data_IF_351007075926
#
_entry.id   IF_351007075926
#
_cell.length_a   1.000
_cell.length_b   1.000
_cell.length_c   1.000
_cell.angle_alpha   90.00
_cell.angle_beta   90.00
_cell.angle_gamma   90.00
#
_symmetry.space_group_name_H-M   'P 1'
#
loop_
_entity.id
_entity.type
_entity.pdbx_description
1 polymer ?
#
# COMPACT_ATOMS: atom_id res chain seq x y z
N UNK A 1 2.89 9.38 -10.19
CA UNK A 1 3.82 8.59 -9.12
C UNK A 1 5.22 8.99 -8.63
N UNK A 2 5.88 9.81 -8.96
CA UNK A 2 6.94 10.33 -8.47
C UNK A 2 6.90 11.28 -7.37
N UNK A 3 5.53 11.88 -7.91
CA UNK A 3 5.63 13.35 -6.21
C UNK A 3 5.11 12.76 -4.98
N UNK A 4 4.39 11.45 -5.52
CA UNK A 4 3.43 10.43 -4.50
C UNK A 4 4.87 9.84 -3.18
N UNK A 5 5.76 9.42 -3.65
CA UNK A 5 6.65 8.73 -3.50
C UNK A 5 7.94 9.48 -3.19
N UNK A 6 8.04 10.90 -3.42
CA UNK A 6 8.55 11.88 -2.61
C UNK A 6 10.11 11.98 -3.40
N UNK A 7 9.73 11.32 -5.00
CA UNK A 7 11.30 11.19 -5.69
C UNK A 7 12.27 9.49 -5.22
N UNK A 8 11.82 9.23 -3.75
CA UNK A 8 12.47 7.91 -3.35
C UNK A 8 11.89 6.56 -4.34
N UNK A 9 12.77 5.87 -4.75
CA UNK A 9 12.77 4.23 -5.29
C UNK A 9 12.54 3.64 -4.01
N UNK A 10 11.59 2.77 -4.03
CA UNK A 10 10.94 1.68 -2.99
C UNK A 10 11.74 0.07 -3.56
N UNK A 11 12.34 -0.48 -3.00
CA UNK A 11 12.60 -2.43 -3.15
C UNK A 11 10.89 -2.91 -2.96
N UNK A 12 10.90 -4.20 -3.34
CA UNK A 12 9.75 -5.01 -3.22
C UNK A 12 9.37 -5.15 -2.03
N UNK A 13 10.66 -4.94 -0.87
CA UNK A 13 10.46 -5.37 0.23
C UNK A 13 10.08 -4.33 1.22
N UNK A 14 9.86 -3.18 0.64
CA UNK A 14 9.83 -2.07 1.59
C UNK A 14 8.02 -1.33 1.16
N UNK A 15 7.74 -2.20 0.89
CA UNK A 15 6.00 -1.59 0.48
C UNK A 15 5.30 -1.72 1.28
N UNK A 16 5.49 -1.51 2.93
CA UNK A 16 4.63 -1.18 3.85
C UNK A 16 5.15 0.69 4.35
N UNK A 17 6.73 0.48 4.08
CA UNK A 17 6.98 2.01 4.17
C UNK A 17 6.67 2.49 3.15
N UNK A 18 6.72 2.39 1.94
CA UNK A 18 6.23 3.20 0.89
C UNK A 18 4.87 3.38 0.79
N UNK A 19 3.61 2.65 1.24
CA UNK A 19 2.48 3.06 1.59
C UNK A 19 2.36 3.98 3.04
N UNK A 20 2.77 3.89 3.77
CA UNK A 20 3.46 4.68 4.80
C UNK A 20 3.92 6.37 4.13
N UNK A 21 4.78 6.73 3.43
CA UNK A 21 5.40 7.76 2.81
C UNK A 21 4.18 8.52 1.88
N UNK A 22 3.47 7.55 1.17
CA UNK A 22 2.61 7.65 0.22
C UNK A 22 1.33 8.41 0.99
N UNK A 23 1.06 8.02 2.17
CA UNK A 23 0.05 8.40 3.20
C UNK A 23 0.22 9.86 3.61
N UNK A 24 1.32 9.88 4.41
CA UNK A 24 1.76 11.32 4.80
C UNK A 24 1.72 12.28 3.86
N UNK A 25 2.51 11.80 2.83
CA UNK A 25 2.30 12.82 1.38
C UNK A 25 0.99 13.29 0.76
N UNK A 26 0.20 12.48 1.12
CA UNK A 26 -1.33 12.89 0.19
C UNK A 26 -2.05 13.43 1.37
N UNK A 27 -1.53 13.37 2.75
CA UNK A 27 -1.90 13.99 3.70
C UNK A 27 -1.91 15.77 4.19
N UNK A 28 -0.54 15.61 3.58
CA UNK A 28 -0.36 16.73 3.62
C UNK A 28 -0.37 17.59 2.44
N UNK A 29 -0.81 17.04 1.37
CA UNK A 29 -1.41 17.74 0.40
C UNK A 29 -2.91 18.28 0.15
N UNK A 30 -3.86 17.21 1.34
CA UNK A 30 -5.03 17.43 1.22
C UNK A 30 -5.15 18.44 2.61
N UNK A 31 -4.13 18.61 3.45
CA UNK A 31 -4.30 19.40 4.77
C UNK A 31 -3.40 20.96 4.44
N UNK A 32 -2.84 20.79 3.01
CA UNK A 32 -2.36 22.43 2.48
C UNK A 32 -4.09 22.86 1.85
N UNK A 33 -4.42 21.97 0.64
CA UNK A 33 -5.59 22.64 -0.26
C UNK A 33 -6.46 22.83 1.50
N UNK A 34 -7.11 22.15 2.36
CA UNK A 34 -8.00 22.26 3.37
C UNK A 34 -7.43 23.86 4.14
N UNK A 35 -6.47 24.34 4.32
CA UNK A 35 -5.77 25.46 4.87
C UNK A 35 -6.11 26.88 3.08
N UNK A 36 -5.36 26.44 2.64
CA UNK A 36 -6.05 27.45 1.06
C UNK A 36 -7.60 27.59 0.80
N UNK A 37 -8.16 26.83 1.29
CA UNK A 37 -9.67 26.78 1.50
C UNK A 37 -10.21 27.53 2.80
N UNK A 38 -9.51 27.48 3.84
CA UNK A 38 -9.69 28.00 5.08
C UNK A 38 -9.20 29.86 4.72
N UNK A 39 -8.34 29.84 4.26
CA UNK A 39 -7.69 31.39 3.61
C UNK A 39 -8.99 31.84 2.91
N UNK A 40 -8.99 31.39 2.07
CA UNK A 40 -10.26 32.12 0.79
C UNK A 40 -11.42 32.06 1.64
N UNK A 41 -11.78 31.31 2.52
CA UNK A 41 -12.82 31.33 3.48
C UNK A 41 -13.10 32.93 4.84
N UNK A 42 -11.96 32.61 5.16
CA UNK A 42 -11.25 33.80 5.75
C UNK A 42 -11.71 35.02 5.36
N UNK A 43 -10.77 35.56 4.07
CA UNK A 43 -10.61 36.58 3.50
C UNK A 43 -11.81 37.29 2.87
N UNK A 44 -12.65 36.37 2.36
CA UNK A 44 -14.49 36.53 2.05
C UNK A 44 -15.07 36.82 2.98
N UNK A 45 -15.11 36.36 4.07
CA UNK A 45 -16.29 36.87 5.41
C UNK A 45 -15.79 37.82 5.80
N UNK A 46 -14.79 38.49 5.80
CA UNK A 46 -13.54 39.44 5.96
C UNK A 46 -13.38 39.31 7.95
N UNK A 47 -13.70 38.16 8.49
CA UNK A 47 -13.80 37.57 9.98
C UNK A 47 -12.34 37.85 10.59
N UNK A 48 -11.09 37.32 10.32
CA UNK A 48 -10.15 37.58 10.91
C UNK A 48 -8.89 37.56 9.87
N UNK A 49 -8.07 38.74 9.96
CA UNK A 49 -6.58 38.67 9.54
C UNK A 49 -5.74 37.40 10.25
N UNK A 50 -6.00 37.39 11.68
CA UNK A 50 -5.08 36.03 12.22
C UNK A 50 -5.55 34.88 12.32
N UNK A 51 -6.64 34.47 11.76
CA UNK A 51 -7.11 33.30 10.94
C UNK A 51 -5.82 33.26 9.61
N UNK A 52 -6.31 33.96 8.86
CA UNK A 52 -5.26 34.34 7.76
C UNK A 52 -3.36 33.77 7.76
N UNK A 53 -3.05 34.55 8.83
CA UNK A 53 -1.89 34.26 9.52
C UNK A 53 -1.52 32.79 9.79
N UNK A 54 -2.48 32.27 10.34
CA UNK A 54 -2.25 30.95 11.06
C UNK A 54 -2.43 29.92 10.14
N UNK A 55 -3.27 30.19 9.13
CA UNK A 55 -3.26 28.98 8.16
C UNK A 55 -1.88 29.14 7.11
N UNK A 56 -1.62 30.31 7.00
CA UNK A 56 0.11 30.21 6.11
C UNK A 56 1.13 29.88 7.33
N UNK A 57 1.42 30.42 8.45
CA UNK A 57 1.86 29.62 9.02
C UNK A 57 2.26 27.87 8.91
N UNK A 58 0.94 27.22 9.12
CA UNK A 58 0.17 26.34 8.89
C UNK A 58 1.06 25.60 7.33
N UNK A 59 0.77 26.01 6.28
CA UNK A 59 0.66 26.24 4.96
C UNK A 59 2.88 25.35 5.12
N UNK A 60 3.46 26.57 6.03
CA UNK A 60 5.02 27.15 6.01
C UNK A 60 5.29 25.69 7.12
N UNK A 61 4.63 25.33 7.57
CA UNK A 61 5.13 23.96 8.41
C UNK A 61 4.71 22.69 7.64
N UNK A 62 4.34 22.66 7.10
CA UNK A 62 3.42 21.53 6.40
C UNK A 62 4.70 21.33 5.34
N UNK A 63 4.89 22.23 4.34
CA UNK A 63 5.79 22.34 3.65
C UNK A 63 7.39 21.87 3.97
N UNK A 64 7.87 22.43 4.82
CA UNK A 64 8.80 22.36 5.47
C UNK A 64 9.02 20.61 5.76
N UNK A 65 8.10 20.30 6.42
CA UNK A 65 7.68 19.06 6.87
C UNK A 65 7.54 17.97 5.34
N UNK A 66 7.38 18.52 4.73
CA UNK A 66 7.04 17.71 3.38
C UNK A 66 8.79 17.54 2.78
N UNK A 67 9.43 19.14 2.67
CA UNK A 67 11.02 18.66 2.84
C UNK A 67 11.50 17.65 3.15
N UNK A 68 11.44 17.68 4.67
CA UNK A 68 12.01 16.67 5.07
C UNK A 68 12.07 15.57 5.25
N UNK A 69 10.63 15.26 4.90
CA UNK A 69 10.19 13.40 4.10
C UNK A 69 10.79 13.23 3.24
N UNK A 70 11.52 14.28 2.00
CA UNK A 70 12.19 13.57 0.81
C UNK A 70 13.62 13.35 1.30
N UNK A 71 14.64 14.38 2.02
CA UNK A 71 15.45 13.86 2.38
C UNK A 71 16.32 12.75 3.29
N UNK A 72 15.38 11.90 3.46
CA UNK A 72 15.99 10.87 4.66
C UNK A 72 14.76 9.85 5.26
N UNK A 73 15.19 8.85 3.81
CA UNK A 73 13.85 7.52 4.58
C UNK A 73 14.59 6.67 5.84
N UNK A 74 15.66 6.97 6.04
CA UNK A 74 16.53 6.80 7.81
C UNK A 74 15.80 7.13 8.90
N UNK A 75 14.98 8.56 8.59
CA UNK A 75 14.93 9.21 9.55
C UNK A 75 13.54 9.49 9.96
N UNK A 76 12.78 8.65 9.01
CA UNK A 76 11.06 8.94 8.62
C UNK A 76 10.63 7.93 10.28
N UNK A 77 11.05 8.15 11.28
CA UNK A 77 10.49 7.89 12.72
C UNK A 77 10.62 9.03 13.27
N UNK A 78 11.54 9.62 13.15
CA UNK A 78 12.23 10.67 13.81
C UNK A 78 10.85 11.90 12.73
N UNK A 79 10.95 11.92 11.50
CA UNK A 79 9.69 12.88 11.31
C UNK A 79 7.87 12.69 11.39
N UNK A 80 7.84 11.37 11.58
CA UNK A 80 6.21 10.68 11.98
C UNK A 80 5.78 11.22 13.61
N UNK A 81 7.04 11.29 14.57
CA UNK A 81 7.06 11.76 15.80
C UNK A 81 6.59 13.28 16.24
N UNK A 82 7.72 13.84 15.25
CA UNK A 82 7.77 15.32 14.59
C UNK A 82 5.89 15.66 14.44
N UNK A 83 5.42 14.81 13.39
CA UNK A 83 4.11 15.37 13.13
C UNK A 83 2.96 15.21 14.21
N UNK A 84 3.29 14.21 14.59
CA UNK A 84 2.47 13.24 15.86
C UNK A 84 2.31 14.23 17.08
N UNK A 85 3.31 14.80 17.53
CA UNK A 85 3.57 15.85 18.35
C UNK A 85 2.89 17.55 17.59
N UNK A 86 3.43 17.56 16.36
CA UNK A 86 2.80 18.89 15.96
C UNK A 86 0.98 19.03 16.01
N UNK A 87 0.61 17.90 15.51
CA UNK A 87 -1.00 17.66 15.46
C UNK A 87 -1.54 17.61 16.51
N UNK A 88 -0.78 16.55 18.14
CA UNK A 88 -1.50 16.88 18.88
C UNK A 88 -1.32 18.26 20.17
N UNK A 89 -0.60 19.31 19.34
CA UNK A 89 -0.54 20.73 19.93
C UNK A 89 -1.33 21.42 18.90
N UNK A 90 -1.86 21.16 17.99
CA UNK A 90 -2.71 22.16 16.96
C UNK A 90 -4.05 21.60 17.60
N UNK A 91 -4.29 20.12 18.14
CA UNK A 91 -5.38 19.54 18.45
C UNK A 91 -5.84 20.34 19.87
N UNK A 92 -4.97 20.65 20.97
CA UNK A 92 -5.03 21.00 22.15
C UNK A 92 -5.42 22.70 22.05
N UNK A 93 -4.61 23.27 21.01
CA UNK A 93 -4.48 24.29 20.94
C UNK A 93 -6.21 25.04 20.25
N UNK A 94 -6.50 23.98 19.40
CA UNK A 94 -7.73 24.14 18.90
C UNK A 94 -8.82 24.31 19.54
N UNK A 95 -8.86 23.29 20.73
CA UNK A 95 -10.00 22.89 22.22
C UNK A 95 -9.90 24.07 22.89
N UNK A 96 -8.31 25.07 23.46
CA UNK A 96 -8.91 26.12 23.59
C UNK A 96 -9.00 27.66 22.95
N UNK A 97 -9.30 27.58 21.97
CA UNK A 97 -9.48 28.31 20.75
C UNK A 97 -11.26 28.92 20.60
N UNK A 98 -11.14 27.56 20.87
CA UNK A 98 -12.93 27.16 20.32
C UNK A 98 -13.63 27.37 21.10
N UNK A 99 -15.01 27.55 20.65
CA UNK A 99 -16.73 27.06 21.64
C UNK A 99 -16.66 25.61 21.07
N UNK A 100 -18.15 25.02 22.07
CA UNK A 100 -18.39 23.92 21.65
C UNK A 100 -19.16 23.62 20.43
N UNK A 101 -19.65 24.88 20.19
CA UNK A 101 -21.02 25.24 19.50
C UNK A 101 -19.98 25.61 18.07
N UNK A 102 -18.55 25.19 17.77
CA UNK A 102 -17.89 26.05 16.45
C UNK A 102 -17.64 24.02 16.03
N UNK A 103 -18.25 23.85 15.22
CA UNK A 103 -17.37 22.82 14.52
C UNK A 103 -15.54 22.22 14.13
N UNK A 104 -15.45 23.42 14.27
CA UNK A 104 -13.28 23.31 14.58
C UNK A 104 -13.14 21.89 15.14
N UNK A 105 -13.84 21.33 16.39
CA UNK A 105 -13.22 20.07 16.94
C UNK A 105 -13.76 18.97 16.40
N UNK A 106 -14.19 19.17 15.01
CA UNK A 106 -14.67 18.05 14.19
C UNK A 106 -13.64 17.86 13.72
N UNK A 107 -12.52 18.22 13.67
CA UNK A 107 -11.07 18.11 13.01
C UNK A 107 -10.38 17.15 13.74
N UNK A 108 -10.38 17.01 15.30
CA UNK A 108 -10.19 16.02 16.17
C UNK A 108 -10.07 14.97 16.25
N UNK A 109 -11.47 14.13 15.33
CA UNK A 109 -11.86 12.82 15.03
C UNK A 109 -10.75 12.32 13.79
N UNK A 110 -9.67 13.44 12.76
CA UNK A 110 -9.07 12.84 12.08
C UNK A 110 -7.83 12.16 12.91
N UNK A 111 -7.33 12.45 13.77
CA UNK A 111 -6.08 12.61 14.12
C UNK A 111 -5.90 10.88 14.88
N UNK A 112 -6.96 9.82 15.22
CA UNK A 112 -7.16 8.77 15.19
C UNK A 112 -6.54 7.97 13.83
N UNK A 113 -6.69 8.34 13.33
CA UNK A 113 -6.74 7.77 11.40
C UNK A 113 -5.33 8.17 11.32
N UNK A 114 -4.75 9.54 11.26
CA UNK A 114 -3.52 9.83 10.76
C UNK A 114 -2.00 9.24 11.59
N UNK A 115 -2.58 8.90 13.06
CA UNK A 115 -1.58 8.58 13.91
C UNK A 115 -1.36 6.57 13.87
N UNK A 116 -2.54 6.58 13.66
CA UNK A 116 -2.45 5.13 12.84
C UNK A 116 -1.74 4.56 11.73
N UNK A 117 -1.66 5.60 10.92
CA UNK A 117 -1.01 5.84 9.76
C UNK A 117 0.34 5.71 10.09
N UNK A 118 0.68 6.98 10.47
CA UNK A 118 2.12 7.88 10.95
C UNK A 118 3.45 6.67 11.63
N UNK A 119 2.58 6.14 13.07
CA UNK A 119 2.77 5.04 13.75
C UNK A 119 3.10 3.63 13.88
N UNK A 120 2.49 3.10 12.75
CA UNK A 120 2.20 1.32 12.62
C UNK A 120 1.58 0.79 13.97
N UNK A 121 1.76 -0.47 13.78
CA UNK A 121 1.16 -1.23 14.28
C UNK A 121 1.67 -0.80 16.37
N UNK A 122 2.37 -0.42 16.49
CA UNK A 122 2.90 -0.60 18.39
C UNK A 122 2.92 0.48 18.57
N UNK A 123 2.92 1.60 18.54
CA UNK A 123 2.93 2.87 18.90
C UNK A 123 1.54 3.69 19.00
N UNK A 124 0.90 3.36 17.69
CA UNK A 124 -0.12 4.32 17.40
C UNK A 124 -1.22 4.76 18.80
N UNK A 125 -1.53 3.46 19.39
CA UNK A 125 -2.59 3.37 20.34
C UNK A 125 -2.22 4.26 21.72
N UNK A 126 -0.64 4.23 22.22
CA UNK A 126 0.20 5.27 22.80
C UNK A 126 -0.08 6.81 22.59
N UNK A 127 -0.08 7.13 21.28
CA UNK A 127 0.09 8.40 20.77
C UNK A 127 -1.74 8.87 21.07
N UNK A 128 -2.62 7.94 20.84
CA UNK A 128 -3.70 8.38 21.32
C UNK A 128 -4.25 8.52 22.80
N UNK A 129 -3.95 7.43 23.54
CA UNK A 129 -3.63 8.26 24.97
C UNK A 129 -3.24 9.04 25.63
N UNK A 130 -2.32 9.55 24.84
CA UNK A 130 -1.86 10.62 24.89
C UNK A 130 -2.05 12.00 24.74
N UNK A 131 -3.01 11.93 23.61
CA UNK A 131 -3.75 13.05 23.03
C UNK A 131 -5.13 13.05 24.47
N UNK A 132 -5.63 12.01 24.44
CA UNK A 132 -7.11 12.11 25.26
C UNK A 132 -6.64 12.56 26.77
N UNK A 133 -5.31 12.35 27.04
CA UNK A 133 -4.31 12.65 28.45
C UNK A 133 -4.25 14.06 27.99
N UNK A 134 -3.68 14.48 26.94
CA UNK A 134 -3.62 15.86 26.68
C UNK A 134 -4.61 16.98 27.04
N UNK A 135 -5.71 16.38 26.62
CA UNK A 135 -7.20 16.99 26.11
C UNK A 135 -7.86 17.36 28.09
N UNK A 136 -7.60 16.34 28.97
CA UNK A 136 -7.98 16.59 30.52
C UNK A 136 -6.68 17.72 30.78
N UNK A 137 -5.26 17.46 30.48
CA UNK A 137 -4.45 18.60 31.48
C UNK A 137 -5.05 19.92 30.87
N UNK A 138 -5.09 20.05 29.70
CA UNK A 138 -5.74 21.18 28.74
C UNK A 138 -6.66 21.96 29.75
N UNK A 139 -8.01 21.17 29.99
CA UNK A 139 -9.30 21.19 30.81
C UNK A 139 -8.70 21.79 32.23
N UNK A 140 -7.62 20.94 33.19
CA UNK A 140 -7.66 20.99 34.30
C UNK A 140 -6.51 22.12 34.41
N UNK A 141 -5.74 22.33 33.92
CA UNK A 141 -4.81 24.34 34.07
C UNK A 141 -5.41 25.70 33.93
N UNK A 142 -5.52 25.72 35.68
CA UNK A 142 -5.45 26.74 35.75
C UNK A 142 -5.20 28.33 34.86
N UNK A 143 -4.36 28.42 33.87
CA UNK A 143 -4.29 29.98 33.57
C UNK A 143 -4.44 29.88 32.47
N UNK A 144 -5.33 29.56 31.44
CA UNK A 144 -6.03 30.01 30.26
C UNK A 144 -7.71 29.16 30.41
N UNK A 145 -8.52 29.92 30.33
CA UNK A 145 -10.31 29.64 30.54
C UNK A 145 -10.57 29.24 29.74
N UNK A 146 -10.62 27.65 29.39
CA UNK A 146 -11.14 27.28 28.01
C UNK A 146 -13.06 26.79 28.39
N UNK A 147 -13.84 27.13 27.52
CA UNK A 147 -15.32 27.49 27.16
C UNK A 147 -15.37 25.63 27.27
N UNK A 148 -14.86 25.02 26.76
CA UNK A 148 -15.18 23.32 26.84
C UNK A 148 -15.68 22.99 28.43
N UNK A 149 -16.75 22.81 28.66
CA UNK A 149 -16.70 21.81 30.65
C UNK A 149 -16.08 20.24 30.42
N UNK A 150 -16.13 19.63 31.73
CA UNK A 150 -15.70 18.51 31.71
C UNK A 150 -16.47 17.53 31.09
N UNK A 151 -17.74 17.48 30.81
CA UNK A 151 -18.34 17.12 30.00
C UNK A 151 -18.26 17.13 28.99
N UNK A 152 -18.14 17.96 27.99
CA UNK A 152 -18.00 17.90 26.63
C UNK A 152 -16.32 17.23 26.53
N UNK A 153 -15.06 17.69 27.35
CA UNK A 153 -13.85 17.21 27.17
C UNK A 153 -14.00 15.36 27.36
N UNK A 154 -14.86 15.00 27.93
CA UNK A 154 -15.50 13.08 28.84
C UNK A 154 -16.14 12.92 26.83
N UNK A 155 -16.70 13.23 26.50
CA UNK A 155 -17.50 13.35 25.24
C UNK A 155 -16.62 12.82 24.23
N UNK A 156 -15.58 14.16 24.00
CA UNK A 156 -14.83 13.82 22.93
C UNK A 156 -13.89 12.83 23.52
N UNK A 157 -13.22 12.38 24.49
CA UNK A 157 -12.06 11.45 24.64
C UNK A 157 -13.08 10.04 24.37
N UNK A 158 -14.43 10.12 24.71
CA UNK A 158 -15.48 8.72 24.30
C UNK A 158 -15.27 9.17 22.43
N UNK A 159 -15.66 9.50 22.12
CA UNK A 159 -15.91 9.63 20.28
C UNK A 159 -14.63 9.22 20.10
N UNK A 160 -13.24 9.68 20.28
CA UNK A 160 -12.08 9.55 19.62
C UNK A 160 -11.74 7.82 20.21
N UNK A 161 -11.88 7.33 21.40
CA UNK A 161 -11.98 6.19 22.04
C UNK A 161 -12.99 5.09 20.77
N UNK A 162 -14.48 5.77 20.27
CA UNK A 162 -14.54 4.99 19.63
C UNK A 162 -14.33 4.70 17.95
N UNK A 163 -13.71 6.27 17.88
CA UNK A 163 -13.19 6.19 16.29
C UNK A 163 -12.31 4.97 16.10
N UNK A 164 -11.19 5.20 17.01
CA UNK A 164 -9.90 4.17 17.37
C UNK A 164 -10.27 3.15 17.38
N UNK A 165 -11.47 2.57 18.02
CA UNK A 165 -11.63 1.04 17.64
C UNK A 165 -12.42 0.63 16.37
N UNK A 166 -12.96 1.62 15.56
CA UNK A 166 -13.43 1.70 14.41
C UNK A 166 -12.32 1.56 13.32
N UNK A 167 -11.21 2.10 13.27
CA UNK A 167 -9.99 1.92 12.59
C UNK A 167 -9.22 0.90 13.32
N UNK A 168 -8.94 0.37 14.71
CA UNK A 168 -8.24 -0.66 14.25
C UNK A 168 -8.77 -1.94 13.51
N UNK A 169 -10.52 -1.88 13.90
CA UNK A 169 -11.75 -3.21 13.00
C UNK A 169 -10.76 -3.59 11.55
N UNK A 170 -11.14 -1.91 11.06
CA UNK A 170 -10.47 -1.88 9.66
C UNK A 170 -8.96 -2.48 9.12
N UNK A 171 -8.36 -1.77 10.26
CA UNK A 171 -7.14 -2.51 10.02
C UNK A 171 -6.92 -3.51 9.59
N UNK A 172 -7.28 -4.60 11.03
CA UNK A 172 -7.39 -6.08 11.21
C UNK A 172 -7.54 -6.58 10.36
N UNK A 173 -9.00 -6.02 9.38
CA UNK A 173 -9.53 -6.42 8.17
C UNK A 173 -8.85 -6.91 6.77
N UNK A 174 -8.01 -5.44 6.97
CA UNK A 174 -7.28 -5.10 5.51
C UNK A 174 -6.11 -6.16 6.10
N UNK A 175 -5.14 -6.07 7.18
CA UNK A 175 -3.93 -7.26 7.41
C UNK A 175 -4.71 -8.36 7.20
N UNK A 176 -5.29 -9.01 7.52
CA UNK A 176 -5.91 -10.28 7.45
C UNK A 176 -6.05 -10.46 5.69
N UNK A 177 -6.84 -9.43 5.08
CA UNK A 177 -7.39 -9.70 3.36
C UNK A 177 -5.66 -9.54 2.83
N UNK A 178 -4.73 -8.73 3.54
CA UNK A 178 -3.18 -8.47 2.67
C UNK A 178 -2.63 -10.32 2.94
N UNK A 179 -2.72 -10.43 3.94
CA UNK A 179 -2.23 -11.93 4.55
C UNK A 179 -2.41 -13.36 3.52
N UNK A 180 -3.79 -13.19 3.50
CA UNK A 180 -5.00 -13.97 2.49
C UNK A 180 -4.10 -13.65 0.70
N UNK A 181 -4.02 -12.60 0.09
CA UNK A 181 -3.53 -11.99 -0.63
C UNK A 181 -2.33 -13.18 -1.17
N UNK A 182 -1.38 -12.63 0.07
CA UNK A 182 0.06 -13.03 0.22
C UNK A 182 0.15 -14.37 -0.08
N UNK A 183 -0.45 -15.32 0.65
CA UNK A 183 -0.92 -16.68 1.20
C UNK A 183 -0.92 -17.12 -0.79
N UNK A 184 -2.15 -17.03 -1.62
CA UNK A 184 -2.61 -17.09 -3.08
C UNK A 184 -1.06 -16.83 -3.70
N UNK A 185 -0.77 -15.74 -3.77
CA UNK A 185 0.41 -15.38 -4.51
C UNK A 185 1.69 -16.29 -4.65
N UNK A 186 1.87 -16.72 -3.55
CA UNK A 186 2.63 -17.57 -3.04
C UNK A 186 2.23 -18.88 -3.44
N UNK A 187 1.07 -19.52 -3.33
CA UNK A 187 0.26 -21.11 -4.18
C UNK A 187 0.61 -20.38 -5.54
N UNK A 188 0.02 -19.51 -5.85
CA UNK A 188 -0.13 -19.48 -7.97
C UNK A 188 1.35 -19.69 -8.11
N UNK A 189 2.48 -19.06 -7.51
CA UNK A 189 3.91 -19.09 -8.18
C UNK A 189 4.28 -20.39 -8.11
N UNK A 190 4.08 -21.67 -6.85
CA UNK A 190 4.09 -22.43 -6.34
C UNK A 190 3.49 -23.49 -7.70
N UNK A 191 2.58 -23.20 -8.13
CA UNK A 191 1.74 -23.98 -9.33
C UNK A 191 2.23 -23.34 -11.01
N UNK A 192 2.69 -22.20 -10.57
CA UNK A 192 2.99 -21.81 -11.63
C UNK A 192 4.88 -22.55 -12.42
N UNK A 193 5.80 -22.86 -10.99
CA UNK A 193 6.75 -23.48 -11.42
C UNK A 193 6.35 -24.82 -11.58
N UNK A 194 5.44 -25.59 -10.88
CA UNK A 194 5.22 -26.82 -11.39
C UNK A 194 4.55 -27.21 -12.49
N UNK A 195 4.13 -26.33 -13.15
CA UNK A 195 3.98 -26.36 -14.14
C UNK A 195 4.78 -26.22 -15.64
N UNK A 196 5.32 -25.71 -15.38
CA UNK A 196 6.41 -25.43 -15.92
C UNK A 196 7.68 -26.18 -16.18
N UNK A 197 7.77 -26.68 -14.85
CA UNK A 197 8.84 -28.08 -14.99
C UNK A 197 7.93 -29.06 -15.43
N UNK A 198 6.38 -29.58 -15.32
CA UNK A 198 5.90 -30.93 -16.17
C UNK A 198 5.92 -30.38 -17.87
N UNK A 199 5.56 -29.33 -18.34
CA UNK A 199 5.70 -29.18 -20.00
C UNK A 199 7.11 -29.20 -20.45
N UNK A 200 8.31 -29.13 -19.52
CA UNK A 200 9.59 -28.85 -19.65
C UNK A 200 9.63 -30.79 -19.84
N UNK A 201 9.12 -31.69 -18.88
CA UNK A 201 8.94 -32.88 -18.50
C UNK A 201 8.66 -33.62 -20.74
N UNK A 202 7.49 -33.01 -20.53
CA UNK A 202 6.89 -33.72 -21.39
C UNK A 202 7.22 -33.34 -22.91
N UNK A 203 7.84 -31.93 -22.82
CA UNK A 203 8.33 -31.50 -23.70
C UNK A 203 9.34 -32.48 -24.25
N UNK A 204 10.56 -33.03 -23.33
CA UNK A 204 11.60 -33.82 -23.69
C UNK A 204 11.18 -35.52 -23.98
N UNK A 205 10.16 -35.92 -23.13
CA UNK A 205 9.20 -37.30 -23.55
C UNK A 205 8.61 -37.54 -25.04
N UNK A 206 8.21 -35.86 -25.98
CA UNK A 206 8.33 -36.17 -26.84
C UNK A 206 8.85 -35.76 -27.77
N UNK A 207 10.36 -35.43 -27.47
CA UNK A 207 10.99 -35.32 -28.23
C UNK A 207 11.64 -36.25 -28.76
N UNK A 208 12.20 -37.24 -27.33
CA UNK A 208 12.62 -38.49 -27.62
C UNK A 208 11.13 -39.47 -28.28
N UNK A 209 10.31 -39.50 -27.83
CA UNK A 209 9.45 -40.44 -28.97
C UNK A 209 9.46 -40.10 -30.41
N UNK A 210 9.49 -38.60 -30.41
CA UNK A 210 9.88 -38.39 -31.76
C UNK A 210 11.01 -39.17 -32.41
N UNK A 211 11.61 -38.67 -32.04
CA UNK A 211 13.59 -39.40 -32.98
C UNK A 211 13.69 -41.14 -32.54
N UNK A 212 12.86 -41.69 -31.92
CA UNK A 212 12.26 -43.19 -31.38
C UNK A 212 10.94 -43.62 -33.06
N UNK A 213 10.78 -42.53 -33.24
CA UNK A 213 9.49 -42.43 -34.32
C UNK A 213 10.50 -42.38 -36.18
N UNK A 214 11.19 -41.05 -36.07
CA UNK A 214 12.18 -41.28 -37.25
C UNK A 214 13.02 -42.02 -37.37
N UNK A 215 13.40 -42.68 -36.57
CA UNK A 215 14.10 -44.25 -36.72
C UNK A 215 13.79 -44.94 -36.99
N UNK A 216 12.12 -45.31 -36.35
CA UNK A 216 12.01 -46.49 -36.94
C UNK A 216 11.16 -46.53 -38.46
N UNK A 217 10.40 -45.43 -39.02
CA UNK A 217 10.34 -45.08 -39.98
C UNK A 217 11.49 -44.89 -40.98
N UNK A 218 12.34 -44.47 -40.55
CA UNK A 218 13.96 -44.56 -41.81
C UNK A 218 14.08 -46.28 -41.70
N UNK A 219 14.23 -47.09 -40.48
CA UNK A 219 14.19 -48.39 -41.01
C UNK A 219 12.99 -49.18 -42.09
N UNK A 220 11.98 -48.66 -41.89
CA UNK A 220 10.70 -49.40 -42.51
C UNK A 220 11.21 -48.69 -43.63
N UNK A 221 11.34 -47.30 -43.75
CA UNK A 221 11.47 -46.96 -45.39
C UNK A 221 12.83 -47.89 -46.45
N UNK A 222 13.70 -48.31 -45.80
CA UNK A 222 14.82 -49.11 -45.77
C UNK A 222 14.28 -50.41 -46.54
N UNK A 223 13.44 -51.02 -45.39
CA UNK A 223 12.70 -52.77 -45.91
C UNK A 223 12.14 -52.24 -46.71
N UNK A 224 11.45 -51.38 -47.07
CA UNK A 224 10.27 -51.18 -48.31
C UNK A 224 11.34 -51.23 -49.79
N UNK A 225 12.03 -50.07 -49.49
CA UNK A 225 12.99 -50.27 -50.50
C UNK A 225 13.74 -52.17 -50.90
N UNK A 226 14.28 -52.59 -49.82
CA UNK A 226 14.83 -53.62 -50.12
C UNK A 226 14.07 -55.14 -50.87
N UNK A 227 12.26 -54.51 -50.23
CA UNK A 227 11.72 -55.16 -51.06
C UNK A 227 11.31 -55.35 -51.92
N UNK A 228 11.02 -53.88 -52.51
CA UNK A 228 10.86 -54.14 -53.75
C UNK A 228 11.54 -54.12 -54.95
N UNK A 229 13.49 -54.12 -54.12
CA UNK A 229 14.53 -54.87 -55.14
C UNK A 229 14.43 -56.04 -55.43
N UNK A 230 13.85 -56.88 -54.37
CA UNK A 230 13.30 -58.68 -54.27
C UNK A 230 12.49 -58.85 -55.37
N UNK A 231 11.66 -57.84 -55.35
CA UNK A 231 10.24 -58.39 -55.88
C UNK A 231 10.54 -57.84 -57.69
N UNK A 232 11.20 -56.85 -57.71
CA UNK A 232 12.15 -56.53 -58.97
C UNK A 232 12.54 -57.77 -59.72
N UNK A 233 13.85 -58.29 -59.10
CA UNK A 233 14.39 -59.63 -59.18
C UNK A 233 13.72 -60.41 -60.01
N UNK A 234 12.73 -60.81 -58.76
CA UNK A 234 11.52 -62.01 -58.89
C UNK A 234 11.11 -61.56 -60.79
N UNK A 235 10.20 -60.64 -60.35
CA UNK A 235 9.58 -60.53 -61.28
C UNK A 235 10.16 -60.13 -62.92
N UNK A 236 11.56 -60.08 -62.61
CA UNK A 236 12.67 -60.28 -63.92
C UNK A 236 12.60 -61.91 -64.29
N UNK A 237 13.13 -62.34 -63.21
CA UNK A 237 13.04 -63.87 -63.55
C UNK A 237 11.67 -64.30 -63.85
N UNK A 238 10.44 -64.50 -63.58
CA UNK A 238 9.28 -64.82 -63.95
C UNK A 238 9.05 -64.21 -65.34
N UNK A 239 9.52 -63.45 -65.81
CA UNK A 239 8.97 -62.76 -67.02
C UNK A 239 10.13 -63.15 -68.09
N UNK A 240 11.38 -63.66 -67.92
CA UNK A 240 12.65 -64.58 -68.37
C UNK A 240 11.57 -66.13 -68.32
N UNK A 241 11.36 -66.94 -67.16
CA UNK A 241 10.42 -68.25 -67.65
C UNK A 241 9.44 -67.99 -68.69
N UNK A 242 8.33 -67.12 -68.76
CA UNK A 242 7.57 -67.22 -69.38
C UNK A 242 7.76 -67.02 -71.26
N UNK A 243 9.08 -66.76 -71.15
CA UNK A 243 9.51 -67.08 -72.62
C UNK A 243 10.20 -68.13 -73.07
N UNK A 244 9.89 -69.19 -72.52
CA UNK A 244 10.49 -70.87 -72.47
C UNK A 244 9.31 -72.08 -73.01
#
# INVERSE_FOLDING_TARGET
MYFINSGLKFDEGQRELKARHNTINITILLAIFGLLFGITVNLMTQASITGVVLDLVGIAVLFITSLFLRFAKKHFELITTIFAIEFLLLFDLLVVISTPADLKHMWLLTYPALIFFYKGDKSWIAWIGLLILSLYITKLQPFIPIQYSMRDITYLAVVLSIMTIVIYFYKSRIDLGNATIRSQKDQLEKLTTELENKVLAKTEELRKLNAELEDKVEIKAQQIVEKDAVILTQSRQAAMGEMI
#
